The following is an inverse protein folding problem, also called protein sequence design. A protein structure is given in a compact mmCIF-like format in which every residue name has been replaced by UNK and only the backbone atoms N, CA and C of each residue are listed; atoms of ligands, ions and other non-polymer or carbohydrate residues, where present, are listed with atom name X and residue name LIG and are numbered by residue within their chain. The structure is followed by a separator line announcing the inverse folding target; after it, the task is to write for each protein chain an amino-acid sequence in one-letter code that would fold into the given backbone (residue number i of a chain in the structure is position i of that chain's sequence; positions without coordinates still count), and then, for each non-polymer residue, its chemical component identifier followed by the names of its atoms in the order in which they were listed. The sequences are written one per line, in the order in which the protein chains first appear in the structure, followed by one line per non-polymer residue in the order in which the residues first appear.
data_IF_301369829976
#
_entry.id   IF_301369829976
#
_cell.length_a   1.000
_cell.length_b   1.000
_cell.length_c   1.000
_cell.angle_alpha   90.00
_cell.angle_beta   90.00
_cell.angle_gamma   90.00
#
_symmetry.space_group_name_H-M   'P 1'
#
loop_
_entity.id
_entity.type
_entity.pdbx_description
1 polymer ?
#
# COMPACT_ATOMS: atom_id res chain seq x y z
N UNK A 1 -22.57 25.87 -15.42
CA UNK A 1 -21.29 25.38 -15.05
C UNK A 1 -20.50 26.02 -13.68
N UNK A 2 -20.88 25.06 -13.20
CA UNK A 2 -20.15 25.18 -12.06
C UNK A 2 -18.26 25.01 -11.67
N UNK A 3 -18.05 26.55 -11.19
CA UNK A 3 -16.42 26.57 -11.28
C UNK A 3 -15.74 25.57 -9.97
N UNK A 4 -15.32 24.68 -10.27
CA UNK A 4 -14.30 24.10 -9.25
C UNK A 4 -13.41 24.73 -8.97
N UNK A 5 -13.06 25.48 -7.93
CA UNK A 5 -11.57 26.39 -7.61
C UNK A 5 -11.23 25.66 -7.06
N UNK A 6 -10.08 24.68 -7.82
CA UNK A 6 -8.63 24.16 -7.48
C UNK A 6 -8.31 24.47 -6.82
N UNK A 7 -8.12 24.18 -5.69
CA UNK A 7 -7.70 24.62 -4.42
C UNK A 7 -5.75 24.78 -4.07
N UNK A 8 -5.54 25.55 -5.12
CA UNK A 8 -3.62 25.31 -5.17
C UNK A 8 -2.84 25.63 -4.34
N UNK A 9 -3.79 26.01 -2.96
CA UNK A 9 -3.12 26.15 -1.57
C UNK A 9 -2.54 25.21 -1.31
N UNK A 10 -3.71 24.30 -0.94
CA UNK A 10 -3.14 22.72 0.09
C UNK A 10 -2.30 22.00 -0.49
N UNK A 11 -1.96 22.03 -1.87
CA UNK A 11 -0.93 21.07 -2.80
C UNK A 11 0.39 21.53 -2.52
N UNK A 12 0.29 23.23 -2.09
CA UNK A 12 1.82 24.02 -2.47
C UNK A 12 1.94 24.14 -0.67
N UNK A 13 1.13 23.84 0.14
CA UNK A 13 1.61 23.60 1.72
C UNK A 13 1.86 22.30 2.24
N UNK A 14 1.60 21.13 1.44
CA UNK A 14 1.80 19.98 1.45
C UNK A 14 3.70 19.79 1.08
N UNK A 15 3.55 20.28 -0.18
CA UNK A 15 4.81 20.00 -0.79
C UNK A 15 6.42 20.97 -0.01
N UNK A 16 5.36 22.25 0.59
CA UNK A 16 6.72 23.07 1.74
C UNK A 16 6.83 22.38 2.92
N UNK A 17 5.97 21.30 3.32
CA UNK A 17 6.06 20.21 4.54
C UNK A 17 7.48 19.23 4.09
N UNK A 18 7.74 19.19 2.76
CA UNK A 18 8.28 18.12 2.51
C UNK A 18 10.05 18.45 2.71
N UNK A 19 10.12 19.96 2.45
CA UNK A 19 11.24 20.64 1.86
C UNK A 19 11.93 20.93 2.95
N UNK A 20 11.77 20.78 4.36
CA UNK A 20 12.05 21.46 5.52
C UNK A 20 12.41 20.68 6.72
N UNK A 21 12.66 19.41 5.99
CA UNK A 21 12.84 18.12 7.25
C UNK A 21 14.18 17.85 6.67
N UNK A 22 15.46 18.15 7.07
CA UNK A 22 16.65 17.88 7.25
C UNK A 22 16.02 15.89 7.58
N UNK A 23 15.89 15.20 6.81
CA UNK A 23 14.95 13.86 7.24
C UNK A 23 16.51 12.83 7.35
N UNK A 24 17.01 12.65 8.45
CA UNK A 24 17.83 11.43 8.82
C UNK A 24 17.51 10.35 8.38
N UNK A 25 18.41 9.20 7.72
CA UNK A 25 17.95 8.39 7.19
C UNK A 25 17.56 7.24 7.83
N UNK A 26 17.92 7.44 9.03
CA UNK A 26 17.08 6.54 10.09
C UNK A 26 15.29 6.45 9.79
N UNK A 27 14.59 8.07 10.12
CA UNK A 27 13.59 8.38 9.85
C UNK A 27 12.95 8.21 8.34
N UNK A 28 14.09 8.31 7.25
CA UNK A 28 13.93 8.03 6.03
C UNK A 28 13.24 6.44 5.76
N UNK A 29 13.88 5.59 6.46
CA UNK A 29 13.86 4.39 6.49
C UNK A 29 12.07 4.13 7.23
N UNK A 30 11.95 4.24 8.14
CA UNK A 30 10.71 4.50 8.87
C UNK A 30 9.37 4.25 7.84
N UNK A 31 9.82 5.83 7.10
CA UNK A 31 8.80 6.55 6.08
C UNK A 31 8.87 5.29 4.92
N UNK A 32 9.85 5.05 4.61
CA UNK A 32 9.42 3.82 3.48
C UNK A 32 9.09 2.88 3.84
N UNK A 33 9.41 2.12 5.14
CA UNK A 33 8.80 0.84 5.58
C UNK A 33 6.72 1.15 5.73
N UNK A 34 6.44 2.13 6.75
CA UNK A 34 5.17 2.41 6.96
C UNK A 34 4.62 2.61 5.37
N UNK A 35 5.05 3.07 4.47
CA UNK A 35 4.76 2.87 2.71
C UNK A 35 4.20 1.94 2.28
N UNK A 36 5.98 1.33 2.38
CA UNK A 36 5.73 -0.56 1.97
C UNK A 36 3.89 -1.21 2.63
N UNK A 37 4.18 -1.49 3.61
CA UNK A 37 3.28 -1.71 4.04
C UNK A 37 1.45 -1.71 4.09
N UNK A 38 1.47 0.16 3.85
CA UNK A 38 0.12 0.49 3.53
C UNK A 38 -0.22 0.28 2.34
N UNK A 39 0.76 0.10 1.26
CA UNK A 39 0.59 0.39 -0.09
C UNK A 39 0.13 -1.36 -0.45
N UNK A 40 1.01 -2.68 0.13
CA UNK A 40 0.08 -3.83 -0.42
C UNK A 40 -1.14 -3.90 0.69
N UNK A 41 -1.16 -3.25 2.17
CA UNK A 41 -2.65 -3.68 2.69
C UNK A 41 -3.19 -2.60 1.51
N UNK A 42 -3.31 -1.71 1.14
CA UNK A 42 -4.38 -1.03 0.12
C UNK A 42 -4.90 -1.77 -1.03
N UNK A 43 -3.50 -2.17 -1.62
CA UNK A 43 -3.96 -3.11 -2.78
C UNK A 43 -4.54 -3.82 -2.58
N UNK A 44 -4.13 -5.08 -1.53
CA UNK A 44 -5.05 -6.08 -1.47
C UNK A 44 -6.68 -5.38 -0.79
N UNK A 45 -6.69 -4.94 -0.03
CA UNK A 45 -8.38 -4.54 0.29
C UNK A 45 -8.86 -4.42 -1.34
N UNK A 46 -8.37 -3.12 -1.66
CA UNK A 46 -8.66 -2.76 -3.25
C UNK A 46 -9.04 -3.51 -4.58
N UNK A 47 -7.80 -4.77 -4.79
CA UNK A 47 -8.13 -5.66 -5.89
C UNK A 47 -8.56 -6.77 -5.30
N UNK A 48 -8.71 -7.34 -4.13
CA UNK A 48 -9.32 -8.43 -3.82
C UNK A 48 -10.65 -8.28 -3.21
N UNK A 49 -10.83 -7.33 -1.68
CA UNK A 49 -11.67 -7.14 -0.89
C UNK A 49 -12.83 -6.42 -1.09
N UNK A 50 -12.83 -5.62 -2.56
CA UNK A 50 -13.94 -5.09 -3.08
C UNK A 50 -14.69 -6.14 -4.17
N UNK A 51 -14.49 -6.86 -4.06
CA UNK A 51 -15.26 -8.05 -4.81
C UNK A 51 -15.54 -9.13 -3.78
N UNK A 52 -14.57 -9.29 -2.78
CA UNK A 52 -15.06 -10.59 -1.50
C UNK A 52 -15.18 -9.44 -0.48
N UNK A 53 -16.49 -8.45 0.00
CA UNK A 53 -16.17 -7.84 0.93
C UNK A 53 -16.42 -8.65 2.05
N UNK A 54 -16.53 -10.08 1.97
CA UNK A 54 -16.96 -10.98 3.48
C UNK A 54 -15.84 -11.23 3.59
N UNK A 55 -14.15 -11.29 3.29
CA UNK A 55 -13.20 -11.43 3.23
C UNK A 55 -12.67 -10.90 4.22
N UNK A 56 -11.88 -10.92 5.73
CA UNK A 56 -11.07 -10.76 6.23
C UNK A 56 -9.80 -9.79 5.23
N UNK A 57 -8.83 -8.89 6.43
CA UNK A 57 -8.06 -8.24 6.05
C UNK A 57 -6.64 -9.52 5.33
N UNK A 58 -6.62 -10.42 6.40
CA UNK A 58 -5.54 -11.24 5.67
C UNK A 58 -5.85 -12.46 4.93
N UNK A 59 -7.36 -12.48 4.30
CA UNK A 59 -7.70 -13.22 3.40
C UNK A 59 -7.35 -12.67 2.19
N UNK A 60 -7.71 -11.25 2.15
CA UNK A 60 -6.88 -10.17 1.31
C UNK A 60 -5.86 -10.31 0.62
N UNK A 61 -4.72 -10.28 1.64
CA UNK A 61 -3.52 -9.99 1.57
C UNK A 61 -3.22 -11.45 0.96
N UNK A 62 -3.64 -12.33 1.58
CA UNK A 62 -3.20 -13.91 1.77
C UNK A 62 -3.32 -13.89 -0.38
N UNK A 63 -4.69 -13.88 -0.25
CA UNK A 63 -5.43 -14.14 -1.73
C UNK A 63 -4.61 -12.97 -2.90
N UNK A 64 -4.57 -11.85 -2.39
CA UNK A 64 -3.50 -10.92 -3.33
C UNK A 64 -2.02 -11.64 -3.44
N UNK A 65 -1.43 -11.48 -2.46
CA UNK A 65 -0.39 -12.42 -2.66
C UNK A 65 0.03 -13.53 -3.38
N UNK A 66 -0.73 -14.38 -3.21
CA UNK A 66 -1.35 -15.65 -4.68
C UNK A 66 -1.78 -15.10 -5.56
N UNK A 67 -2.30 -14.28 -6.06
CA UNK A 67 -2.71 -13.61 -7.08
C UNK A 67 -1.41 -13.21 -7.99
N UNK A 68 -0.60 -12.36 -7.18
CA UNK A 68 0.98 -12.03 -7.85
C UNK A 68 1.82 -13.18 -7.80
N UNK A 69 1.66 -14.44 -7.61
CA UNK A 69 2.14 -15.22 -7.80
C UNK A 69 3.64 -15.34 -7.03
N UNK A 70 3.21 -15.22 -5.72
CA UNK A 70 4.36 -15.08 -4.69
C UNK A 70 4.60 -16.64 -4.34
N UNK A 71 5.45 -17.67 -4.37
CA UNK A 71 5.90 -18.55 -3.50
C UNK A 71 5.32 -18.97 -2.07
N UNK A 72 4.45 -20.10 -2.51
CA UNK A 72 3.31 -20.27 -1.27
C UNK A 72 3.96 -20.47 0.37
N UNK A 73 5.20 -20.64 -0.06
CA UNK A 73 6.06 -20.79 1.63
C UNK A 73 6.23 -19.55 2.31
N UNK A 74 6.47 -18.26 1.45
CA UNK A 74 6.92 -16.99 1.41
C UNK A 74 5.32 -16.43 2.09
N UNK A 75 4.16 -16.60 1.30
CA UNK A 75 3.21 -15.56 1.54
C UNK A 75 2.44 -15.55 3.09
N UNK A 76 2.58 -16.62 4.22
CA UNK A 76 2.59 -16.71 5.42
C UNK A 76 2.83 -15.98 6.29
N UNK A 77 4.62 -15.93 6.20
CA UNK A 77 5.47 -15.15 6.55
C UNK A 77 5.27 -13.24 6.48
N UNK A 78 5.34 -13.35 5.00
CA UNK A 78 4.81 -11.76 4.42
C UNK A 78 3.49 -11.35 4.70
N UNK A 79 2.20 -12.01 4.64
CA UNK A 79 1.01 -11.40 5.44
C UNK A 79 1.34 -11.37 6.69
N UNK A 80 1.66 -11.81 7.39
CA UNK A 80 1.92 -11.46 9.17
C UNK A 80 2.99 -10.44 9.48
N UNK A 81 3.56 -9.94 8.22
CA UNK A 81 4.55 -8.86 8.25
C UNK A 81 3.69 -7.59 7.73
N UNK A 82 2.84 -7.16 6.59
CA UNK A 82 1.72 -6.74 6.50
C UNK A 82 0.72 -6.45 7.45
N UNK A 83 0.35 -7.52 7.67
CA UNK A 83 -0.93 -7.59 8.97
C UNK A 83 -0.37 -6.71 10.59
N UNK A 84 1.13 -7.03 10.73
CA UNK A 84 1.69 -5.88 12.26
C UNK A 84 1.55 -4.35 11.66
N UNK A 85 1.41 -4.33 10.89
CA UNK A 85 1.22 -2.99 10.84
C UNK A 85 -0.04 -2.24 11.01
N UNK A 86 -1.39 -3.16 10.76
CA UNK A 86 -2.44 -3.08 10.68
C UNK A 86 -3.07 -2.40 12.08
N UNK A 87 -2.21 -2.56 13.24
CA UNK A 87 -2.97 -1.87 14.79
C UNK A 87 -1.85 -0.14 14.60
N UNK A 88 -1.35 -0.40 13.91
CA UNK A 88 -0.41 1.05 13.91
C UNK A 88 -1.34 2.06 13.06
N UNK A 89 -2.59 1.63 11.87
CA UNK A 89 -2.94 2.03 10.71
C UNK A 89 -4.61 1.65 11.11
N UNK A 90 -5.29 2.16 12.20
CA UNK A 90 -6.65 1.95 12.68
C UNK A 90 -7.65 2.16 11.63
N UNK A 91 -7.59 2.57 10.56
CA UNK A 91 -8.54 2.58 9.32
C UNK A 91 -7.85 3.02 7.96
N UNK A 92 -8.09 1.70 7.29
CA UNK A 92 -7.77 1.56 5.55
C UNK A 92 -8.81 1.48 4.82
N UNK A 93 -9.32 2.56 5.37
CA UNK A 93 -10.42 2.86 4.17
C UNK A 93 -9.37 2.95 2.77
N UNK A 94 -9.93 2.41 1.39
CA UNK A 94 -8.90 2.36 0.55
C UNK A 94 -8.77 4.08 -0.02
N UNK A 95 -8.10 4.69 1.07
CA UNK A 95 -7.64 6.04 0.59
C UNK A 95 -6.35 6.42 -0.99
N UNK A 96 -6.36 5.45 -1.38
CA UNK A 96 -5.75 5.31 -2.52
C UNK A 96 -6.51 5.16 -4.22
N UNK A 97 -7.58 4.67 -3.65
CA UNK A 97 -8.76 4.29 -4.71
C UNK A 97 -10.33 5.04 -4.54
N UNK A 98 -10.71 5.86 -5.45
CA UNK A 98 -11.46 6.28 -5.15
C UNK A 98 -13.04 6.15 -6.16
N UNK A 99 -14.08 5.46 -5.66
CA UNK A 99 -15.22 5.26 -6.71
C UNK A 99 -15.03 4.36 -7.92
N UNK A 100 -14.02 3.91 -7.94
CA UNK A 100 -13.69 2.43 -8.81
C UNK A 100 -13.68 3.06 -10.20
N UNK A 101 -13.52 4.46 -10.81
CA UNK A 101 -14.41 4.70 -11.87
C UNK A 101 -12.99 4.77 -12.84
N UNK A 102 -11.67 4.55 -12.23
CA UNK A 102 -10.36 4.11 -13.07
C UNK A 102 -9.82 2.60 -12.86
N UNK A 103 -10.81 1.22 -12.61
CA UNK A 103 -10.43 0.33 -11.83
C UNK A 103 -9.13 -0.30 -12.48
N UNK A 104 -9.15 -0.12 -14.11
CA UNK A 104 -8.06 -0.69 -14.63
C UNK A 104 -6.59 -0.42 -14.42
N UNK A 105 -6.52 1.09 -14.29
CA UNK A 105 -5.24 1.61 -13.88
C UNK A 105 -5.07 1.62 -12.24
N UNK A 106 -6.09 1.71 -11.63
CA UNK A 106 -5.55 1.39 -10.23
C UNK A 106 -5.37 -0.14 -9.73
N UNK A 107 -5.90 -1.16 -10.73
CA UNK A 107 -5.49 -2.49 -10.55
C UNK A 107 -4.04 -2.89 -11.23
N UNK A 108 -3.50 -1.84 -12.28
CA UNK A 108 -1.95 -1.80 -12.93
C UNK A 108 -1.05 -1.62 -11.88
N UNK A 109 -2.04 -0.12 -11.40
CA UNK A 109 -0.54 0.42 -10.29
C UNK A 109 -0.36 -0.61 -8.96
N UNK A 110 -1.40 -1.31 -8.71
CA UNK A 110 -1.27 -2.19 -7.41
C UNK A 110 -0.38 -2.99 -8.09
N UNK A 111 -0.38 -3.90 -8.78
CA UNK A 111 0.34 -4.66 -9.79
C UNK A 111 1.93 -4.36 -9.43
N UNK A 112 2.19 -3.23 -10.14
CA UNK A 112 3.62 -2.51 -10.40
C UNK A 112 4.29 -1.95 -9.09
N UNK A 113 3.01 -1.21 -7.86
CA UNK A 113 4.03 -0.79 -6.57
C UNK A 113 4.29 -2.20 -5.87
N UNK A 114 3.52 -3.10 -5.79
CA UNK A 114 3.14 -4.11 -5.21
C UNK A 114 4.56 -5.27 -5.45
N UNK A 115 4.86 -5.19 -6.72
CA UNK A 115 6.22 -5.78 -7.33
C UNK A 115 7.49 -5.58 -6.85
N UNK A 116 7.43 -3.90 -6.63
CA UNK A 116 8.51 -3.53 -6.29
C UNK A 116 8.75 -3.45 -4.44
N UNK A 117 7.59 -3.45 -3.82
CA UNK A 117 7.63 -3.37 -2.56
C UNK A 117 7.97 -4.82 -1.70
N UNK A 118 7.09 -6.08 -2.74
CA UNK A 118 7.42 -7.17 -2.45
C UNK A 118 9.03 -7.76 -2.06
N UNK A 119 9.59 -7.43 -3.30
CA UNK A 119 10.76 -7.18 -3.44
C UNK A 119 11.53 -7.00 -1.86
N UNK A 120 11.33 -5.61 -2.23
CA UNK A 120 12.01 -4.84 -1.02
C UNK A 120 11.65 -5.57 0.25
N UNK A 121 10.54 -5.91 1.30
CA UNK A 121 9.71 -7.12 2.14
C UNK A 121 10.74 -8.07 1.98
N UNK A 122 11.33 -8.99 0.84
CA UNK A 122 11.43 -10.29 0.98
C UNK A 122 13.50 -10.05 1.21
N UNK A 123 14.47 -9.05 0.65
CA UNK A 123 15.13 -8.49 1.04
C UNK A 123 15.30 -8.60 2.48
N UNK A 124 14.57 -7.67 3.04
CA UNK A 124 14.61 -7.25 4.11
C UNK A 124 14.56 -8.46 5.38
N UNK A 125 13.39 -9.68 5.00
CA UNK A 125 13.27 -10.66 5.98
C UNK A 125 14.39 -11.79 5.12
N UNK A 126 15.07 -11.45 4.79
CA UNK A 126 16.16 -12.85 4.33
C UNK A 126 15.49 -14.00 3.40
N UNK A 127 14.66 -13.78 2.50
CA UNK A 127 14.32 -14.47 1.60
C UNK A 127 13.99 -14.49 0.57
N UNK A 128 15.23 -13.53 0.08
CA UNK A 128 15.98 -13.68 -1.37
C UNK A 128 17.09 -14.67 -1.38
N UNK A 129 16.53 -15.61 -2.06
CA UNK A 129 17.72 -16.08 -2.71
C UNK A 129 18.91 -15.76 -3.57
#
# INVERSE_FOLDING_TARGET
MKNIIRNKAVFALSLLFLSNITYSSEEKNKLDEVMLYFTLSQCSEYVIGTQHPDKTLDDNITTYLDYLRIDKKDISFLSQEIIKFKDTLPTLDPVLFKDNENRDKEVSFCAIASAHYIEQLKNKLGLTK
#
